data_IF_421000449240
#
_entry.id   IF_421000449240
#
_cell.length_a   1.000
_cell.length_b   1.000
_cell.length_c   1.000
_cell.angle_alpha   90.00
_cell.angle_beta   90.00
_cell.angle_gamma   90.00
#
_symmetry.space_group_name_H-M   'P 1'
#
loop_
_entity.id
_entity.type
_entity.pdbx_description
1 polymer ?
#
# COMPACT_ATOMS: atom_id res chain seq x y z
N UNK A 1 -15.47 13.29 -4.39
CA UNK A 1 -14.48 13.81 -4.53
C UNK A 1 -14.53 13.94 -2.81
N UNK A 2 -13.49 13.07 -2.17
CA UNK A 2 -13.01 12.99 -0.44
C UNK A 2 -12.26 14.63 -0.50
N UNK A 3 -12.55 15.39 0.26
CA UNK A 3 -12.12 16.81 0.60
C UNK A 3 -10.66 16.58 1.04
N UNK A 4 -9.64 15.38 1.16
CA UNK A 4 -8.36 15.41 0.94
C UNK A 4 -7.83 15.25 -0.43
N UNK A 5 -8.60 15.08 -1.67
CA UNK A 5 -7.98 14.86 -2.83
C UNK A 5 -7.24 16.31 -3.18
N UNK A 6 -7.95 17.35 -2.16
CA UNK A 6 -7.58 19.16 -2.85
C UNK A 6 -6.21 19.96 -2.36
N UNK A 7 -5.48 18.59 -1.26
CA UNK A 7 -4.13 18.89 -1.12
C UNK A 7 -3.27 17.92 -1.47
N UNK A 8 -3.41 17.07 -2.00
CA UNK A 8 -2.91 16.26 -3.01
C UNK A 8 -1.29 16.96 -3.88
N UNK A 9 -0.45 16.98 -4.01
CA UNK A 9 0.31 17.62 -5.25
C UNK A 9 0.76 16.27 -5.96
N UNK A 10 0.56 16.05 -7.04
CA UNK A 10 0.83 15.23 -8.13
C UNK A 10 2.14 15.18 -8.70
N UNK A 11 3.18 14.05 -8.61
CA UNK A 11 3.78 14.04 -9.73
C UNK A 11 4.02 12.84 -10.67
N UNK A 12 4.11 12.85 -11.58
CA UNK A 12 4.34 11.87 -12.83
C UNK A 12 5.32 11.67 -13.00
N UNK A 13 5.92 10.09 -13.11
CA UNK A 13 6.78 9.94 -13.09
C UNK A 13 8.08 10.40 -14.31
N UNK A 14 6.96 10.69 -15.26
CA UNK A 14 8.06 11.02 -16.45
C UNK A 14 8.44 12.26 -16.70
N UNK A 15 8.09 13.30 -15.36
CA UNK A 15 8.05 14.24 -15.13
C UNK A 15 9.07 14.90 -14.11
N UNK A 16 9.03 13.74 -13.47
CA UNK A 16 10.34 14.29 -12.29
C UNK A 16 11.44 14.32 -12.97
N UNK A 17 11.93 15.55 -13.27
CA UNK A 17 13.45 15.92 -13.86
C UNK A 17 14.18 15.18 -12.21
N UNK A 18 15.41 15.07 -12.09
CA UNK A 18 16.08 14.32 -11.08
C UNK A 18 16.42 13.19 -10.89
N UNK A 19 17.03 12.27 -11.26
CA UNK A 19 17.43 10.85 -11.26
C UNK A 19 16.43 9.87 -11.92
N UNK A 20 16.84 9.51 -13.27
CA UNK A 20 16.01 8.12 -13.59
C UNK A 20 16.51 7.14 -13.01
N UNK A 21 15.49 6.10 -13.13
CA UNK A 21 15.57 4.72 -12.64
C UNK A 21 15.59 4.69 -11.08
N UNK A 22 14.64 5.73 -10.71
CA UNK A 22 14.34 5.43 -8.69
C UNK A 22 13.25 5.08 -8.74
N UNK A 23 12.05 4.97 -9.80
CA UNK A 23 10.52 4.81 -9.67
C UNK A 23 10.10 3.63 -9.64
N UNK A 24 10.59 2.70 -9.51
CA UNK A 24 10.28 1.32 -9.50
C UNK A 24 9.20 0.83 -10.41
N UNK A 25 8.23 0.16 -10.10
CA UNK A 25 6.98 -0.56 -10.75
C UNK A 25 5.36 0.61 -10.29
N UNK A 26 6.05 1.71 -9.45
CA UNK A 26 5.05 2.54 -9.74
C UNK A 26 4.45 4.03 -11.14
N UNK A 27 3.33 3.80 -11.31
CA UNK A 27 3.12 4.97 -12.36
C UNK A 27 3.63 6.63 -11.76
N UNK A 28 2.86 6.83 -10.47
CA UNK A 28 2.71 8.33 -10.07
C UNK A 28 2.74 8.20 -8.98
N UNK A 29 3.17 9.44 -8.25
CA UNK A 29 3.62 9.29 -6.68
C UNK A 29 2.74 10.90 -6.15
N UNK A 30 2.24 10.76 -5.26
CA UNK A 30 1.30 11.92 -4.50
C UNK A 30 1.76 12.46 -3.16
N UNK A 31 2.19 13.37 -2.62
CA UNK A 31 2.73 14.56 -1.84
C UNK A 31 1.81 15.50 -1.34
N UNK A 32 1.89 15.33 0.13
CA UNK A 32 0.82 15.99 0.67
C UNK A 32 1.32 17.54 0.29
N UNK A 33 0.75 18.40 -0.20
CA UNK A 33 0.86 20.04 -0.64
C UNK A 33 0.62 20.95 0.61
N UNK A 34 1.86 21.65 0.98
CA UNK A 34 2.40 23.08 1.57
C UNK A 34 2.69 21.81 3.43
N UNK A 35 2.87 20.39 3.30
CA UNK A 35 3.22 20.10 4.42
C UNK A 35 5.04 19.97 4.16
N UNK A 36 5.45 20.03 5.48
CA UNK A 36 7.15 20.52 5.66
C UNK A 36 7.71 19.53 5.03
N UNK A 37 8.97 19.77 4.30
CA UNK A 37 10.09 18.75 3.75
C UNK A 37 9.05 18.65 2.67
N UNK A 38 7.97 18.89 2.19
CA UNK A 38 7.72 17.73 0.49
C UNK A 38 8.32 17.13 -0.51
N UNK A 39 9.20 18.05 -0.56
CA UNK A 39 10.34 17.26 -1.95
C UNK A 39 10.87 16.14 -1.40
N UNK A 40 11.45 16.37 0.20
CA UNK A 40 11.79 15.05 0.72
C UNK A 40 11.02 13.82 1.20
N UNK A 41 9.75 14.15 0.79
CA UNK A 41 8.39 13.34 1.45
C UNK A 41 8.88 12.60 -0.29
N UNK A 42 8.46 13.06 -0.95
CA UNK A 42 8.82 12.44 -2.52
C UNK A 42 9.91 11.51 -2.66
N UNK A 43 11.08 12.02 -2.08
CA UNK A 43 12.25 11.77 -2.41
C UNK A 43 12.30 10.26 -1.72
N UNK A 44 11.46 10.50 -0.61
CA UNK A 44 11.23 9.04 0.31
C UNK A 44 10.20 7.61 -0.60
N UNK A 45 9.20 8.25 -0.92
CA UNK A 45 7.90 8.02 -1.76
C UNK A 45 9.07 6.89 -2.63
N UNK A 46 9.85 7.67 -3.91
CA UNK A 46 10.72 7.11 -4.76
C UNK A 46 11.56 6.39 -4.06
N UNK A 47 12.48 6.60 -3.32
CA UNK A 47 13.12 5.80 -2.83
C UNK A 47 12.65 4.31 -1.96
N UNK A 48 11.38 4.41 -1.59
CA UNK A 48 10.81 2.92 -1.94
C UNK A 48 10.70 2.08 -2.47
N UNK A 49 9.69 2.88 -3.32
CA UNK A 49 10.03 2.21 -4.77
C UNK A 49 10.71 2.30 -5.70
N UNK A 50 12.51 2.23 -5.79
CA UNK A 50 13.14 2.09 -5.85
C UNK A 50 14.02 0.42 -5.02
N UNK A 51 13.61 0.47 -3.86
CA UNK A 51 14.03 -0.04 -3.20
C UNK A 51 13.14 -1.36 -3.24
N UNK A 52 11.96 -1.58 -3.50
CA UNK A 52 11.51 -3.00 -3.64
C UNK A 52 10.60 -3.33 -4.99
N UNK A 53 11.74 -2.56 -6.04
CA UNK A 53 11.22 -2.67 -7.63
C UNK A 53 11.63 -4.33 -7.79
N UNK A 54 12.82 -4.51 -7.52
CA UNK A 54 13.20 -6.01 -7.84
C UNK A 54 11.93 -7.27 -7.51
N UNK A 55 11.79 -7.41 -6.35
CA UNK A 55 10.47 -7.45 -5.56
C UNK A 55 9.00 -7.62 -6.24
N UNK A 56 8.77 -6.60 -6.51
CA UNK A 56 7.47 -6.49 -7.77
C UNK A 56 7.36 -6.78 -9.14
N UNK A 57 8.77 -6.71 -9.74
CA UNK A 57 9.17 -7.27 -11.01
C UNK A 57 8.92 -8.71 -10.64
N UNK A 58 9.81 -9.81 -10.14
CA UNK A 58 9.42 -10.68 -9.75
C UNK A 58 8.29 -11.36 -9.64
N UNK A 59 7.18 -10.70 -9.11
CA UNK A 59 6.10 -11.24 -8.49
C UNK A 59 4.68 -10.93 -9.41
N UNK A 60 5.51 -9.93 -10.57
CA UNK A 60 4.67 -9.69 -12.17
C UNK A 60 3.99 -8.11 -11.32
N UNK A 61 4.12 -7.50 -10.08
CA UNK A 61 3.28 -6.43 -9.46
C UNK A 61 3.31 -5.33 -9.84
N UNK A 62 2.42 -4.34 -10.31
CA UNK A 62 2.32 -3.17 -10.94
C UNK A 62 1.69 -2.11 -9.93
N UNK A 63 1.66 -1.39 -9.34
CA UNK A 63 0.66 -0.09 -8.46
C UNK A 63 0.63 1.17 -9.24
N UNK A 64 -0.30 1.65 -9.53
CA UNK A 64 -0.77 3.11 -10.47
C UNK A 64 0.26 3.99 -9.53
N UNK A 65 -0.75 4.28 -8.36
CA UNK A 65 0.32 5.34 -8.14
C UNK A 65 0.85 4.78 -6.24
N UNK A 66 2.20 5.29 -5.75
CA UNK A 66 2.39 5.50 -4.69
C UNK A 66 1.98 7.13 -3.80
N UNK A 67 1.28 6.72 -2.84
CA UNK A 67 1.35 8.02 -1.88
C UNK A 67 1.23 8.59 -0.62
N UNK A 68 1.42 9.30 0.09
CA UNK A 68 1.58 9.90 1.30
C UNK A 68 0.00 9.76 2.18
N UNK A 69 0.47 8.99 2.85
CA UNK A 69 -0.60 9.11 4.24
C UNK A 69 -0.93 10.52 4.88
N UNK A 70 -1.70 11.11 5.45
CA UNK A 70 -2.08 12.27 6.48
C UNK A 70 -1.36 11.59 7.92
N UNK A 71 0.00 12.64 8.48
CA UNK A 71 0.30 12.25 9.56
C UNK A 71 -0.83 11.81 10.73
N UNK A 72 -1.91 12.15 10.75
CA UNK A 72 -2.95 11.80 11.59
C UNK A 72 -3.27 10.28 11.52
N UNK A 73 -3.69 9.59 10.37
CA UNK A 73 -4.16 8.45 10.31
C UNK A 73 -3.86 7.82 11.29
N UNK A 74 -4.46 6.25 11.43
CA UNK A 74 -3.89 5.20 12.79
C UNK A 74 -3.15 4.28 12.14
N UNK A 75 -2.66 4.50 11.07
CA UNK A 75 -2.11 3.22 10.59
C UNK A 75 -0.83 3.85 10.08
N UNK A 76 0.24 2.57 9.48
CA UNK A 76 1.23 3.41 9.01
C UNK A 76 1.48 3.13 7.26
N UNK A 77 0.17 2.21 6.72
CA UNK A 77 0.16 1.85 5.47
C UNK A 77 -1.20 1.88 5.00
N UNK A 78 -1.70 1.96 3.78
CA UNK A 78 -3.10 1.18 3.42
C UNK A 78 -2.69 1.12 1.93
N UNK A 79 -3.48 -0.29 1.59
CA UNK A 79 -3.27 -0.57 -0.13
C UNK A 79 -5.15 -0.66 -0.43
N UNK A 80 -5.41 -0.10 -1.90
CA UNK A 80 -6.45 0.49 -1.91
C UNK A 80 -6.60 -0.57 -3.79
N UNK A 81 -7.82 -1.29 -3.46
CA UNK A 81 -7.70 -1.71 -5.27
C UNK A 81 -9.31 -2.19 -4.99
N UNK A 82 -9.41 -1.49 -6.32
CA UNK A 82 -10.69 -1.81 -6.91
C UNK A 82 -11.16 -3.29 -7.55
N UNK A 83 -12.53 -3.46 -7.00
CA UNK A 83 -13.20 -4.33 -7.38
C UNK A 83 -14.01 -4.69 -8.55
N UNK A 84 -13.50 -5.35 -9.64
CA UNK A 84 -14.30 -5.80 -10.87
C UNK A 84 -14.72 -6.63 -11.12
N UNK A 85 -16.27 -6.88 -11.20
CA UNK A 85 -16.80 -8.20 -11.19
C UNK A 85 -17.69 -8.44 -12.73
N UNK A 86 -16.60 -9.34 -13.08
CA UNK A 86 -17.30 -10.16 -14.80
C UNK A 86 -18.38 -11.18 -14.46
N UNK A 87 -19.73 -10.75 -14.87
CA UNK A 87 -20.77 -11.17 -15.46
C UNK A 87 -20.92 -12.39 -15.82
N UNK A 88 -20.79 -13.73 -15.70
CA UNK A 88 -20.37 -14.87 -16.77
C UNK A 88 -21.86 -15.48 -16.51
N UNK A 89 -22.03 -16.19 -17.77
CA UNK A 89 -23.37 -17.12 -17.46
C UNK A 89 -23.13 -18.02 -16.63
N UNK A 90 -22.27 -18.63 -16.06
CA UNK A 90 -22.06 -19.89 -14.95
C UNK A 90 -21.52 -19.16 -13.94
N UNK A 91 -20.83 -18.15 -13.69
CA UNK A 91 -20.45 -17.53 -12.42
C UNK A 91 -19.62 -16.43 -12.51
N UNK A 92 -19.99 -15.63 -11.63
CA UNK A 92 -19.36 -14.47 -11.77
C UNK A 92 -17.68 -14.37 -11.48
N UNK A 93 -16.91 -13.76 -12.23
CA UNK A 93 -15.19 -13.83 -11.71
C UNK A 93 -14.86 -12.10 -11.04
N UNK A 94 -14.56 -12.02 -10.11
CA UNK A 94 -13.88 -10.93 -9.43
C UNK A 94 -12.58 -11.17 -9.36
N UNK A 95 -11.77 -9.94 -10.16
CA UNK A 95 -10.86 -9.54 -10.14
C UNK A 95 -10.45 -8.00 -8.94
N UNK A 96 -9.36 -8.13 -8.29
CA UNK A 96 -9.08 -6.82 -7.30
C UNK A 96 -7.99 -6.62 -8.44
N UNK A 97 -8.08 -5.31 -8.52
CA UNK A 97 -6.98 -3.87 -9.72
C UNK A 97 -6.29 -3.17 -8.61
N UNK A 98 -5.08 -3.36 -8.30
CA UNK A 98 -4.40 -1.93 -7.58
C UNK A 98 -4.60 -0.89 -7.57
N UNK A 99 -5.09 0.51 -6.92
CA UNK A 99 -5.38 1.33 -7.36
C UNK A 99 -3.93 2.35 -6.83
N UNK A 100 -3.93 2.38 -5.58
CA UNK A 100 -3.10 3.35 -4.79
C UNK A 100 -2.49 2.49 -3.73
N UNK A 101 -1.28 2.69 -3.38
CA UNK A 101 -0.55 2.47 -1.86
C UNK A 101 -0.42 3.51 -1.40
N UNK A 102 -0.82 3.89 -0.30
CA UNK A 102 -0.47 5.08 0.93
C UNK A 102 0.15 4.63 1.78
N UNK A 103 1.12 5.10 2.80
CA UNK A 103 2.71 5.70 3.46
C UNK A 103 2.60 6.35 4.12
N UNK A 104 2.22 6.65 5.55
CA UNK A 104 2.78 7.68 6.51
C UNK A 104 4.04 7.58 6.28
N UNK A 105 4.43 8.76 6.56
CA UNK A 105 6.01 9.49 5.74
C UNK A 105 6.56 10.21 6.88
N UNK A 106 5.23 10.67 8.06
CA UNK A 106 5.45 11.72 8.76
C UNK A 106 5.25 11.32 10.37
N UNK A 107 5.62 11.52 11.20
CA UNK A 107 5.61 11.31 12.74
C UNK A 107 4.11 12.41 12.94
N UNK A 108 3.29 11.43 13.42
CA UNK A 108 1.94 12.29 13.78
C UNK A 108 1.75 13.40 14.34
N UNK A 109 2.42 13.66 15.86
CA UNK A 109 2.46 14.57 16.51
C UNK A 109 3.51 16.01 16.04
N UNK A 110 4.34 15.71 14.84
CA UNK A 110 5.72 16.26 14.45
C UNK A 110 5.93 15.70 12.78
N UNK A 111 4.72 16.82 11.65
CA UNK A 111 4.53 16.79 10.77
C UNK A 111 6.09 16.55 10.17
N UNK A 112 7.59 17.87 10.47
CA UNK A 112 8.49 17.95 10.54
C UNK A 112 9.45 16.59 10.32
N UNK A 113 9.42 15.91 11.53
CA UNK A 113 9.72 14.58 11.23
C UNK A 113 9.58 13.25 10.21
N UNK A 114 10.40 13.02 9.75
CA UNK A 114 10.00 12.34 8.23
C UNK A 114 10.49 10.89 9.11
N UNK A 115 9.67 9.75 9.20
CA UNK A 115 9.55 8.30 9.24
C UNK A 115 11.28 8.09 8.78
N UNK A 116 11.92 6.76 8.98
CA UNK A 116 13.00 6.16 8.58
C UNK A 116 12.82 5.23 7.63
N UNK A 117 14.05 5.28 6.34
CA UNK A 117 13.83 4.07 5.08
C UNK A 117 13.68 3.01 6.11
N UNK A 118 14.33 2.44 7.28
CA UNK A 118 13.62 1.22 7.56
C UNK A 118 12.39 0.82 8.25
N UNK A 119 11.79 1.86 8.64
CA UNK A 119 10.48 1.34 9.07
C UNK A 119 9.63 1.84 7.64
N UNK A 120 9.68 2.15 7.06
CA UNK A 120 9.09 2.98 5.45
C UNK A 120 9.31 1.66 4.96
N UNK A 121 10.20 0.37 4.57
CA UNK A 121 10.30 -0.35 3.83
C UNK A 121 9.78 -1.68 4.47
N UNK A 122 9.54 -1.77 5.71
CA UNK A 122 8.68 -2.58 6.89
C UNK A 122 7.43 -2.48 6.12
N UNK A 123 6.69 -1.27 6.02
CA UNK A 123 5.50 -0.98 6.07
C UNK A 123 4.88 -0.78 4.23
N UNK A 124 6.23 -1.07 3.11
CA UNK A 124 6.00 -1.49 1.87
C UNK A 124 5.81 -2.41 1.76
N UNK A 125 6.57 -3.95 2.26
CA UNK A 125 6.78 -5.24 2.16
C UNK A 125 5.31 -5.77 3.09
N UNK A 126 4.75 -5.10 4.08
CA UNK A 126 3.62 -5.16 4.69
C UNK A 126 2.34 -5.03 3.80
N UNK A 127 2.16 -4.24 3.00
CA UNK A 127 1.69 -3.57 1.84
C UNK A 127 1.65 -4.31 0.55
N UNK A 128 2.34 -4.79 0.52
CA UNK A 128 2.72 -5.68 -0.80
C UNK A 128 2.29 -6.92 -0.25
N UNK A 129 2.59 -7.33 0.81
CA UNK A 129 1.94 -8.46 0.82
C UNK A 129 0.56 -9.38 1.24
N UNK A 130 -0.19 -7.73 0.92
CA UNK A 130 -1.90 -7.50 0.67
C UNK A 130 -2.31 -7.81 -0.57
N UNK A 131 -0.92 -7.69 -1.37
CA UNK A 131 -1.63 -8.37 -2.95
C UNK A 131 -2.08 -9.95 -3.11
N UNK A 132 -1.37 -10.72 -2.33
CA UNK A 132 -1.70 -11.92 -2.30
C UNK A 132 -2.46 -12.16 -0.86
N UNK A 133 -2.31 -11.69 -0.04
CA UNK A 133 -2.93 -12.07 1.46
C UNK A 133 -3.91 -10.75 1.62
N UNK A 134 -5.23 -10.75 2.02
CA UNK A 134 -5.84 -9.91 2.49
C UNK A 134 -5.93 -9.62 4.33
N UNK A 135 -6.28 -10.80 4.71
CA UNK A 135 -6.42 -10.92 6.22
C UNK A 135 -4.78 -11.19 6.74
N UNK A 136 -4.65 -10.76 7.94
CA UNK A 136 -3.47 -10.85 8.58
C UNK A 136 -3.56 -12.37 9.55
N UNK A 137 -3.36 -13.08 8.72
CA UNK A 137 -3.25 -14.59 9.67
C UNK A 137 -1.78 -14.98 8.92
N UNK A 138 -1.65 -16.36 9.78
CA UNK A 138 -0.37 -17.00 9.37
C UNK A 138 0.25 -17.39 7.88
N UNK A 139 -0.55 -17.31 7.32
CA UNK A 139 -0.34 -16.83 5.54
C UNK A 139 0.04 -15.53 5.00
N UNK A 140 -0.34 -14.63 5.70
CA UNK A 140 0.07 -13.25 5.55
C UNK A 140 1.45 -13.10 6.06
N UNK A 141 1.49 -13.21 7.27
CA UNK A 141 3.52 -13.19 8.08
C UNK A 141 3.88 -13.89 7.43
N UNK A 142 3.89 -15.19 7.11
CA UNK A 142 4.21 -16.13 6.42
C UNK A 142 5.39 -15.18 5.29
N UNK A 143 4.26 -15.10 4.26
CA UNK A 143 4.91 -14.49 3.05
C UNK A 143 5.82 -13.02 3.02
N UNK A 144 5.14 -12.34 4.13
CA UNK A 144 5.69 -10.57 4.62
C UNK A 144 6.76 -10.85 4.61
N UNK A 145 7.20 -12.09 5.66
CA UNK A 145 8.38 -12.76 5.61
C UNK A 145 9.61 -13.21 4.86
N UNK A 146 9.11 -14.17 3.49
CA UNK A 146 9.03 -13.54 2.55
C UNK A 146 10.01 -13.07 1.77
N UNK A 147 8.89 -12.08 1.40
CA UNK A 147 9.27 -10.69 1.09
C UNK A 147 10.71 -9.94 1.40
N UNK A 148 10.59 -10.06 2.53
CA UNK A 148 11.71 -9.60 3.48
C UNK A 148 13.05 -10.04 3.00
N UNK A 149 13.27 -11.51 3.21
CA UNK A 149 13.79 -12.75 3.17
C UNK A 149 14.32 -12.69 1.24
N UNK A 150 13.81 -11.96 0.50
CA UNK A 150 13.74 -12.08 -0.96
C UNK A 150 14.48 -10.32 -1.09
N UNK A 151 14.56 -9.76 -0.46
CA UNK A 151 15.09 -8.04 -0.33
C UNK A 151 15.97 -8.04 -0.08
N UNK A 152 16.57 -8.45 1.05
CA UNK A 152 17.71 -9.01 1.78
C UNK A 152 18.76 -9.52 0.59
N UNK A 153 18.09 -10.53 0.17
CA UNK A 153 19.40 -11.53 -1.08
C UNK A 153 19.38 -9.85 -2.29
N UNK A 154 18.29 -9.85 -2.24
CA UNK A 154 18.53 -8.69 -3.68
C UNK A 154 19.36 -7.65 -3.27
N UNK A 155 19.57 -7.03 -2.02
CA UNK A 155 20.58 -6.03 -1.71
C UNK A 155 22.07 -6.69 -1.54
N UNK A 156 22.21 -8.06 -0.70
CA UNK A 156 23.58 -8.76 -0.63
C UNK A 156 23.99 -9.26 -2.52
N UNK A 157 23.11 -9.27 -2.97
CA UNK A 157 23.57 -9.74 -4.55
C UNK A 157 23.81 -8.28 -5.21
N UNK A 158 23.99 -7.51 -5.00
CA UNK A 158 23.92 -5.93 -5.45
C UNK A 158 22.78 -5.76 -6.94
N UNK A 159 21.83 -6.35 -6.68
CA UNK A 159 20.24 -5.82 -7.68
C UNK A 159 20.13 -4.60 -7.65
N UNK A 160 20.37 -3.68 -6.44
CA UNK A 160 20.17 -2.20 -6.57
C UNK A 160 21.48 -1.42 -7.13
N UNK A 161 22.67 -1.89 -7.46
CA UNK A 161 23.94 -1.40 -8.11
C UNK A 161 25.00 -1.23 -6.91
N UNK A 162 24.57 -1.63 -5.69
CA UNK A 162 24.75 -1.49 -4.84
C UNK A 162 24.92 -0.29 -3.98
N UNK A 163 23.54 0.52 -4.72
CA UNK A 163 22.74 1.79 -3.72
C UNK A 163 22.16 1.72 -2.97
N UNK A 164 21.44 0.77 -2.31
CA UNK A 164 21.12 0.46 -1.42
C UNK A 164 21.87 -0.42 0.08
N UNK A 165 21.52 0.30 1.32
CA UNK A 165 22.68 -0.50 1.93
C UNK A 165 21.90 -0.97 3.21
N UNK A 166 22.24 -2.12 3.97
CA UNK A 166 21.92 -3.26 5.20
C UNK A 166 21.18 -2.11 6.22
N UNK A 167 21.60 -0.95 6.43
CA UNK A 167 20.69 -0.09 7.43
C UNK A 167 19.86 0.42 7.19
N UNK A 168 19.56 0.83 5.70
CA UNK A 168 17.71 0.66 5.21
C UNK A 168 16.96 -0.82 5.22
N UNK A 169 17.17 -2.01 5.61
CA UNK A 169 16.56 -2.88 5.65
C UNK A 169 16.25 -3.10 7.01
N UNK A 170 14.99 -3.86 7.27
CA UNK A 170 14.23 -3.88 8.78
C UNK A 170 14.73 -5.32 8.61
N UNK A 171 15.15 -5.29 10.16
CA UNK A 171 15.58 -6.94 10.81
C UNK A 171 14.35 -7.67 10.71
N UNK A 172 12.92 -7.39 11.05
CA UNK A 172 11.88 -8.29 11.18
C UNK A 172 10.71 -7.39 10.47
N UNK A 173 10.22 -8.38 10.02
CA UNK A 173 8.76 -7.74 9.50
C UNK A 173 7.48 -7.08 10.34
N UNK A 174 7.70 -7.57 11.52
CA UNK A 174 6.78 -7.85 12.49
C UNK A 174 6.66 -8.03 13.89
N UNK A 175 6.72 -7.76 15.29
CA UNK A 175 6.66 -8.34 16.36
C UNK A 175 5.33 -8.81 16.77
N UNK A 176 5.89 -9.90 17.66
CA UNK A 176 4.71 -10.89 17.94
C UNK A 176 3.31 -10.38 18.63
N UNK A 177 3.39 -8.91 19.02
CA UNK A 177 2.55 -8.43 19.63
C UNK A 177 1.43 -7.78 18.68
N UNK A 178 2.31 -6.82 17.63
CA UNK A 178 1.52 -6.48 16.61
C UNK A 178 1.35 -7.75 15.65
N UNK A 179 1.73 -8.52 15.44
CA UNK A 179 0.66 -10.44 14.81
C UNK A 179 -0.23 -10.44 15.58
N UNK A 180 0.00 -10.69 16.87
CA UNK A 180 -1.29 -11.23 17.91
C UNK A 180 -2.80 -10.16 18.07
N UNK A 181 -2.49 -9.17 18.30
CA UNK A 181 -3.33 -7.68 17.89
C UNK A 181 -4.22 -8.17 16.54
N UNK A 182 -3.21 -7.70 15.76
CA UNK A 182 -3.73 -7.84 14.31
C UNK A 182 -4.81 -8.74 13.71
N UNK A 183 -3.92 -10.04 13.99
CA UNK A 183 -5.00 -11.26 13.94
C UNK A 183 -6.36 -11.41 14.68
N UNK A 184 -6.42 -10.71 15.88
CA UNK A 184 -7.25 -10.88 17.00
C UNK A 184 -8.23 -10.11 16.36
N UNK A 185 -7.98 -8.83 16.12
CA UNK A 185 -8.88 -7.69 15.30
C UNK A 185 -9.45 -7.93 13.76
N UNK A 186 -8.82 -9.18 12.82
CA UNK A 186 -9.45 -9.42 11.57
C UNK A 186 -10.58 -10.50 12.31
N UNK A 187 -9.93 -11.51 12.96
CA UNK A 187 -10.79 -12.32 13.65
C UNK A 187 -12.02 -11.87 14.17
N UNK A 188 -12.07 -10.77 14.51
CA UNK A 188 -13.40 -10.12 15.24
C UNK A 188 -14.40 -9.42 13.97
N UNK A 189 -13.38 -8.99 13.18
CA UNK A 189 -14.01 -8.14 11.80
C UNK A 189 -14.53 -9.64 11.36
N UNK A 190 -13.98 -10.49 11.08
CA UNK A 190 -14.91 -11.81 10.50
C UNK A 190 -16.43 -12.30 11.13
N UNK A 191 -15.65 -12.59 12.39
CA UNK A 191 -17.06 -12.67 13.06
C UNK A 191 -18.12 -11.76 12.98
N UNK A 192 -18.06 -10.62 12.79
CA UNK A 192 -19.20 -9.77 12.59
C UNK A 192 -19.44 -9.58 11.65
N UNK A 193 -18.62 -10.19 10.30
CA UNK A 193 -19.14 -9.92 9.04
C UNK A 193 -20.37 -11.12 8.61
N UNK A 194 -19.99 -12.48 9.33
CA UNK A 194 -20.98 -13.75 9.54
C UNK A 194 -22.41 -13.14 10.21
N UNK A 195 -22.48 -12.63 11.17
CA UNK A 195 -23.34 -12.27 11.85
C UNK A 195 -24.51 -11.04 11.77
N UNK A 196 -24.04 -10.28 10.96
CA UNK A 196 -24.60 -8.92 10.39
C UNK A 196 -25.23 -9.22 9.07
N UNK A 197 -26.59 -9.42 9.15
CA UNK A 197 -27.23 -10.03 7.62
C UNK A 197 -26.79 -8.99 6.80
N UNK A 198 -26.20 -9.26 5.49
CA UNK A 198 -26.39 -8.50 4.73
C UNK A 198 -27.75 -7.61 3.89
N UNK A 199 -27.92 -5.80 4.11
CA UNK A 199 -28.86 -5.58 3.91
C UNK A 199 -29.10 -5.99 2.03
N UNK A 200 -29.82 -6.85 1.72
CA UNK A 200 -30.22 -6.42 0.17
C UNK A 200 -31.07 -5.52 0.10
N UNK A 201 -30.07 -4.54 -0.78
CA UNK A 201 -31.30 -3.02 -1.39
C UNK A 201 -31.57 -3.37 -2.54
N UNK A 202 -33.09 -4.11 -2.13
CA UNK A 202 -33.90 -4.08 -3.53
C UNK A 202 -34.53 -2.77 -3.57
N UNK A 203 -34.17 -1.95 -4.85
CA UNK A 203 -34.15 -0.92 -5.23
C UNK A 203 -35.72 -1.75 -6.17
N UNK A 204 -36.91 -0.60 -5.50
CA UNK A 204 -38.11 -0.99 -5.75
C UNK A 204 -38.17 -0.02 -6.74
N UNK A 205 -38.30 -0.30 -8.08
CA UNK A 205 -38.74 0.61 -9.16
C UNK A 205 -40.23 1.09 -9.00
N UNK A 206 -40.68 2.07 -8.91
CA UNK A 206 -41.84 2.54 -9.04
C UNK A 206 -42.15 3.13 -10.53
N UNK A 207 -42.76 2.61 -11.21
CA UNK A 207 -43.26 2.25 -12.57
C UNK A 207 -44.24 3.99 -12.48
N UNK A 208 -43.28 4.67 -12.80
CA UNK A 208 -44.71 6.29 -13.24
C UNK A 208 -45.92 5.59 -14.31
N UNK A 209 -47.05 5.29 -13.96
CA UNK A 209 -48.19 5.30 -15.38
C UNK A 209 -48.79 6.74 -15.44
N UNK A 210 -48.79 7.17 -16.45
CA UNK A 210 -49.10 8.37 -16.81
C UNK A 210 -50.69 8.20 -16.91
N UNK A 211 -51.85 9.06 -16.12
CA UNK A 211 -53.05 9.48 -16.21
C UNK A 211 -53.28 10.73 -16.92
#
# INVERSE_FOLDING_TARGET
MDHLEMYDSYHHRDEIAIARGMDGEFGMYKTIHGFPLEPKALSRLRRCAFIVAPIMRRHGWQMPILAELHPSDSCLGKSYFIRRTYHGKFRNEVTLIPREMRLRLRRPYDPATLISMKELIRTVLHELAHFSHRSHFFSFYRFNATLLAELDYDVREGCHRKKVGRSEIPPQIASREEMRDTMIRDAGNKIISCLLPQRTRTVRQRSNSIG
#
